data_IF_871520454847
#
_entry.id   IF_871520454847
#
_cell.length_a   1.000
_cell.length_b   1.000
_cell.length_c   1.000
_cell.angle_alpha   90.00
_cell.angle_beta   90.00
_cell.angle_gamma   90.00
#
_symmetry.space_group_name_H-M   'P 1'
#
loop_
_entity.id
_entity.type
_entity.pdbx_description
1 polymer ?
#
# COMPACT_ATOMS: atom_id res chain seq x y z
N UNK A 1 -26.00 -16.70 13.46
CA UNK A 1 -25.31 -15.96 14.78
C UNK A 1 -24.35 -15.20 13.63
N UNK A 2 -23.85 -13.99 14.63
CA UNK A 2 -22.72 -13.22 13.84
C UNK A 2 -21.47 -13.36 14.46
N UNK A 3 -20.18 -13.46 14.05
CA UNK A 3 -19.05 -13.20 15.80
C UNK A 3 -19.46 -11.99 15.84
N UNK A 4 -18.66 -12.13 17.17
CA UNK A 4 -18.93 -10.69 17.81
C UNK A 4 -17.41 -9.66 17.96
N UNK A 5 -16.28 -10.09 17.72
CA UNK A 5 -15.13 -9.92 17.89
C UNK A 5 -14.37 -9.52 16.88
N UNK A 6 -14.02 -7.64 16.66
CA UNK A 6 -13.57 -7.17 15.95
C UNK A 6 -12.55 -7.87 15.04
N UNK A 7 -11.48 -8.88 15.48
CA UNK A 7 -10.41 -9.71 14.26
C UNK A 7 -10.88 -10.65 14.38
N UNK A 8 -12.68 -11.36 14.13
CA UNK A 8 -12.72 -12.44 13.55
C UNK A 8 -14.39 -11.89 12.59
N UNK A 9 -14.69 -11.08 13.03
CA UNK A 9 -16.44 -10.58 12.71
C UNK A 9 -16.18 -9.76 11.18
N UNK A 10 -17.27 -10.05 10.59
CA UNK A 10 -17.50 -9.67 8.73
C UNK A 10 -16.78 -10.48 7.73
N UNK A 11 -15.67 -12.25 8.38
CA UNK A 11 -15.07 -12.68 7.35
C UNK A 11 -16.36 -13.81 7.46
N UNK A 12 -16.96 -13.35 6.23
CA UNK A 12 -18.02 -14.87 5.38
C UNK A 12 -17.47 -16.35 5.66
N UNK A 13 -16.31 -16.81 5.99
CA UNK A 13 -15.97 -17.89 6.14
C UNK A 13 -15.70 -18.24 7.56
N UNK A 14 -15.59 -17.58 8.48
CA UNK A 14 -16.08 -17.66 9.82
C UNK A 14 -17.52 -17.90 10.28
N UNK A 15 -17.75 -16.51 9.61
CA UNK A 15 -19.93 -16.60 9.78
C UNK A 15 -19.90 -17.76 9.32
N UNK A 16 -19.76 -18.47 8.24
CA UNK A 16 -20.25 -19.91 7.71
C UNK A 16 -19.82 -20.97 8.62
N UNK A 17 -18.76 -20.85 9.15
CA UNK A 17 -18.55 -21.69 10.58
C UNK A 17 -18.92 -22.08 11.44
N UNK A 18 -19.20 -20.78 12.11
CA UNK A 18 -20.02 -19.71 13.18
C UNK A 18 -21.42 -20.79 13.21
N UNK A 19 -21.83 -20.21 11.98
CA UNK A 19 -23.52 -20.98 11.74
C UNK A 19 -23.18 -22.39 11.26
N UNK A 20 -22.23 -22.96 11.42
CA UNK A 20 -22.41 -24.77 10.89
C UNK A 20 -22.62 -24.63 10.13
N UNK A 21 -22.34 -23.71 8.73
CA UNK A 21 -22.67 -24.05 7.22
C UNK A 21 -21.48 -24.70 6.93
N UNK A 22 -20.29 -24.10 7.68
CA UNK A 22 -18.30 -24.81 6.64
C UNK A 22 -17.59 -25.49 8.08
N UNK A 23 -17.22 -26.08 7.71
CA UNK A 23 -16.20 -26.56 8.38
C UNK A 23 -14.43 -26.49 8.07
N UNK A 24 -13.77 -25.88 8.63
CA UNK A 24 -12.82 -25.22 7.78
C UNK A 24 -11.75 -26.28 8.55
N UNK A 25 -10.53 -26.77 7.49
CA UNK A 25 -10.13 -27.52 7.56
C UNK A 25 -8.98 -27.93 6.17
N UNK A 26 -7.73 -28.84 6.40
CA UNK A 26 -6.69 -29.14 5.90
C UNK A 26 -7.58 -29.14 3.85
N UNK A 27 -7.36 -28.61 2.80
CA UNK A 27 -6.29 -28.26 2.76
C UNK A 27 -6.85 -26.66 2.62
N UNK A 28 -7.64 -25.85 3.43
CA UNK A 28 -8.37 -24.63 3.20
C UNK A 28 -6.49 -23.60 2.75
N UNK A 29 -6.86 -22.69 2.16
CA UNK A 29 -6.13 -21.63 2.21
C UNK A 29 -6.66 -20.21 1.83
N UNK A 30 -6.60 -19.18 2.86
CA UNK A 30 -6.75 -18.14 2.85
C UNK A 30 -6.94 -17.48 3.98
N UNK A 31 -7.45 -15.53 3.81
CA UNK A 31 -6.94 -14.99 4.99
C UNK A 31 -7.97 -15.53 6.45
N UNK A 32 -8.82 -16.09 5.93
CA UNK A 32 -10.00 -16.51 7.44
C UNK A 32 -8.87 -17.77 8.82
N UNK A 33 -8.39 -18.80 7.44
CA UNK A 33 -7.45 -19.26 8.02
C UNK A 33 -6.34 -18.66 9.11
N UNK A 34 -5.97 -17.43 8.31
CA UNK A 34 -4.84 -16.58 8.72
C UNK A 34 -5.97 -15.85 10.21
N UNK A 35 -6.79 -15.79 10.24
CA UNK A 35 -7.26 -15.05 11.46
C UNK A 35 -7.50 -16.27 12.45
N UNK A 36 -7.71 -17.27 12.04
CA UNK A 36 -7.88 -18.25 12.89
C UNK A 36 -6.38 -18.68 13.62
N UNK A 37 -5.58 -18.41 12.63
CA UNK A 37 -3.67 -18.56 13.50
C UNK A 37 -3.73 -17.67 14.37
N UNK A 38 -3.73 -16.47 14.19
CA UNK A 38 -3.55 -15.41 14.36
C UNK A 38 -3.83 -15.26 15.78
N UNK A 39 -5.48 -15.72 15.74
CA UNK A 39 -6.11 -15.90 17.22
C UNK A 39 -5.35 -17.23 17.84
N UNK A 40 -5.78 -17.93 17.98
CA UNK A 40 -4.75 -19.09 18.22
C UNK A 40 -3.34 -19.17 18.71
N UNK A 41 -2.52 -17.91 18.23
CA UNK A 41 -1.36 -17.53 18.57
C UNK A 41 -1.54 -16.58 19.56
N UNK A 42 -2.56 -15.60 19.86
CA UNK A 42 -2.48 -14.76 20.61
C UNK A 42 -3.10 -15.72 22.11
N UNK A 43 -3.71 -16.86 21.89
CA UNK A 43 -4.24 -17.55 22.99
C UNK A 43 -3.37 -18.41 23.50
N UNK A 44 -2.08 -18.15 22.59
CA UNK A 44 -0.76 -19.25 22.75
C UNK A 44 -0.91 -20.65 22.81
N UNK A 45 -1.70 -21.00 21.43
CA UNK A 45 -2.14 -22.27 21.01
C UNK A 45 -1.06 -22.62 19.46
N UNK A 46 -1.06 -21.24 19.23
CA UNK A 46 0.08 -21.49 17.88
C UNK A 46 1.45 -20.55 17.50
N UNK A 47 2.64 -21.11 17.65
CA UNK A 47 3.39 -20.60 17.44
C UNK A 47 4.20 -20.17 16.04
N UNK A 48 4.20 -20.78 15.26
CA UNK A 48 4.22 -20.43 13.37
C UNK A 48 3.59 -19.66 12.71
N UNK A 49 4.61 -19.14 11.55
CA UNK A 49 4.26 -18.01 10.39
C UNK A 49 2.41 -18.15 10.45
N UNK A 50 1.91 -16.73 10.41
CA UNK A 50 0.75 -16.90 9.62
C UNK A 50 0.45 -16.73 8.16
N UNK A 51 0.48 -17.62 7.91
CA UNK A 51 0.20 -17.97 6.23
C UNK A 51 -0.89 -18.12 5.91
N UNK A 52 -2.17 -18.32 6.01
CA UNK A 52 -3.06 -18.59 5.85
C UNK A 52 -3.37 -20.09 5.27
N UNK A 53 -2.10 -21.17 5.93
CA UNK A 53 -2.80 -22.00 5.46
C UNK A 53 -2.60 -22.84 6.25
N UNK A 54 -4.23 -23.82 6.26
CA UNK A 54 -4.57 -25.21 6.75
C UNK A 54 -3.24 -26.29 7.16
N UNK A 55 -2.77 -25.91 7.57
CA UNK A 55 -1.94 -27.60 7.61
C UNK A 55 -1.64 -27.77 8.64
N UNK A 56 -0.69 -29.48 9.21
CA UNK A 56 -1.02 -29.94 10.23
C UNK A 56 -0.29 -29.07 11.38
N UNK A 57 0.55 -28.07 11.89
CA UNK A 57 0.47 -27.19 12.50
C UNK A 57 -0.79 -26.45 12.98
N UNK A 58 -1.92 -26.20 12.32
CA UNK A 58 -2.71 -24.96 12.76
C UNK A 58 -3.34 -26.41 12.74
N UNK A 59 -4.00 -27.80 12.00
CA UNK A 59 -4.94 -28.26 12.87
C UNK A 59 -4.38 -28.84 14.18
N UNK A 60 -3.29 -29.05 14.56
CA UNK A 60 -2.53 -29.27 16.37
C UNK A 60 -3.14 -28.18 16.92
N UNK A 61 -3.04 -26.71 16.57
CA UNK A 61 -3.08 -26.10 17.63
C UNK A 61 -4.75 -26.07 17.78
N UNK A 62 -5.78 -25.68 16.53
CA UNK A 62 -7.35 -26.19 16.99
C UNK A 62 -7.62 -27.68 17.38
N UNK A 63 -6.57 -28.60 17.45
CA UNK A 63 -7.14 -29.89 18.37
C UNK A 63 -6.77 -29.24 20.16
N UNK A 64 -5.75 -28.91 20.06
CA UNK A 64 -5.09 -28.32 21.49
C UNK A 64 -6.02 -27.23 21.75
N UNK A 65 -6.38 -26.34 21.70
CA UNK A 65 -7.43 -25.50 21.70
C UNK A 65 -9.09 -25.80 22.22
N UNK A 66 -9.68 -26.97 20.98
CA UNK A 66 -10.68 -27.40 21.58
C UNK A 66 -10.57 -28.48 23.05
N UNK A 67 -9.68 -29.18 23.28
CA UNK A 67 -8.95 -29.95 24.17
C UNK A 67 -9.17 -29.01 25.52
N UNK A 68 -8.32 -27.88 25.64
CA UNK A 68 -8.38 -26.92 26.64
C UNK A 68 -10.19 -26.01 26.89
N UNK A 69 -11.13 -26.06 25.62
CA UNK A 69 -12.09 -25.16 26.32
C UNK A 69 -13.16 -26.65 26.07
N UNK A 70 -12.72 -27.99 26.25
CA UNK A 70 -13.46 -29.15 26.51
C UNK A 70 -14.38 -29.57 25.13
N UNK A 71 -14.27 -28.79 24.16
CA UNK A 71 -15.03 -29.14 22.55
C UNK A 71 -14.67 -30.22 22.14
N UNK A 72 -15.97 -31.30 22.12
CA UNK A 72 -16.04 -32.66 21.01
C UNK A 72 -16.60 -32.48 20.03
N UNK A 73 -15.89 -33.03 18.64
CA UNK A 73 -15.08 -34.18 18.61
C UNK A 73 -13.78 -32.96 19.05
N UNK A 74 -12.15 -33.27 19.50
CA UNK A 74 -11.50 -32.55 19.13
C UNK A 74 -10.13 -32.82 17.80
N UNK A 75 -11.35 -33.00 17.03
CA UNK A 75 -10.70 -32.82 15.37
C UNK A 75 -10.05 -31.62 15.20
N UNK A 76 -8.98 -31.68 14.11
CA UNK A 76 -8.38 -30.40 14.01
C UNK A 76 -9.15 -29.69 12.55
N UNK A 77 -10.59 -29.39 13.16
CA UNK A 77 -11.48 -28.51 12.71
C UNK A 77 -12.09 -27.44 13.31
N UNK A 78 -12.11 -26.71 12.34
CA UNK A 78 -12.90 -25.33 12.81
C UNK A 78 -14.34 -25.32 12.71
N UNK A 79 -15.15 -25.64 13.33
CA UNK A 79 -16.57 -25.79 13.08
C UNK A 79 -17.63 -24.73 13.96
N UNK A 80 -18.81 -24.76 14.41
CA UNK A 80 -19.23 -23.64 15.23
C UNK A 80 -18.69 -23.58 16.70
N UNK A 81 -18.55 -24.73 17.48
CA UNK A 81 -17.67 -24.36 18.63
C UNK A 81 -16.75 -23.82 18.89
N UNK A 82 -16.26 -24.30 18.01
CA UNK A 82 -14.42 -23.66 17.70
C UNK A 82 -14.25 -22.41 17.33
N UNK A 83 -14.90 -22.02 16.58
CA UNK A 83 -14.97 -20.62 16.30
C UNK A 83 -15.99 -19.76 16.86
N UNK A 84 -16.99 -19.99 17.43
CA UNK A 84 -17.52 -19.47 18.62
C UNK A 84 -17.06 -19.32 20.13
N UNK A 85 -15.85 -20.60 20.62
CA UNK A 85 -14.94 -20.07 21.61
C UNK A 85 -13.84 -19.42 21.28
N UNK A 86 -13.62 -19.49 19.80
CA UNK A 86 -12.58 -18.49 19.47
C UNK A 86 -13.00 -16.63 19.57
N UNK A 87 -14.22 -16.82 19.32
CA UNK A 87 -15.23 -15.61 18.85
C UNK A 87 -15.39 -15.20 20.55
N UNK A 88 -15.15 -15.60 21.27
CA UNK A 88 -15.94 -15.13 22.94
C UNK A 88 -14.29 -15.34 23.30
N UNK A 89 -13.55 -15.51 23.50
CA UNK A 89 -12.05 -15.08 24.17
C UNK A 89 -11.48 -14.29 23.64
N UNK A 90 -11.31 -13.66 22.33
CA UNK A 90 -11.05 -12.56 21.45
C UNK A 90 -11.93 -11.73 21.31
N UNK A 91 -12.94 -11.33 22.11
CA UNK A 91 -14.28 -10.35 22.38
C UNK A 91 -13.62 -9.79 23.48
N UNK A 92 -13.86 -8.15 22.93
CA UNK A 92 -13.79 -7.02 23.60
C UNK A 92 -15.01 -6.46 23.72
N UNK A 93 -15.42 -6.21 25.07
CA UNK A 93 -16.81 -5.47 25.32
C UNK A 93 -16.46 -3.85 25.59
N UNK A 94 -16.82 -2.66 24.69
CA UNK A 94 -17.32 -3.04 23.03
C UNK A 94 -16.07 -3.06 22.29
N UNK A 95 -16.14 -3.92 20.70
CA UNK A 95 -15.32 -4.35 19.79
C UNK A 95 -14.56 -3.08 20.08
N UNK A 96 -15.34 -1.51 19.51
CA UNK A 96 -14.10 -0.94 19.37
C UNK A 96 -13.19 -0.35 20.67
N UNK A 97 -12.89 -1.09 21.62
CA UNK A 97 -11.81 -1.29 22.75
C UNK A 97 -10.88 -2.54 22.59
N UNK A 98 -10.67 -2.65 21.34
CA UNK A 98 -9.81 -4.00 21.56
C UNK A 98 -8.20 -3.60 21.66
N UNK A 99 -7.78 -3.65 22.16
CA UNK A 99 -6.18 -2.53 22.52
C UNK A 99 -5.49 -3.27 21.70
N UNK A 100 -5.50 -4.26 20.96
CA UNK A 100 -4.65 -4.05 19.86
C UNK A 100 -4.50 -3.23 18.43
N UNK A 101 -5.89 -2.29 18.80
CA UNK A 101 -5.82 -1.67 17.46
C UNK A 101 -5.93 -0.02 17.40
N UNK A 102 -5.53 -0.25 19.13
CA UNK A 102 -6.02 1.72 19.60
C UNK A 102 -6.47 2.14 18.92
N UNK A 103 -6.09 3.87 18.24
CA UNK A 103 -6.94 4.36 17.48
C UNK A 103 -7.54 4.07 16.35
N UNK A 104 -7.34 2.87 16.19
CA UNK A 104 -7.68 2.67 14.97
C UNK A 104 -9.13 0.94 15.13
N UNK A 105 -9.32 0.80 16.46
CA UNK A 105 -10.30 -0.37 17.13
C UNK A 105 -11.70 -0.37 16.75
N UNK A 106 -12.35 1.24 16.55
CA UNK A 106 -13.62 1.52 16.24
C UNK A 106 -13.83 1.31 14.78
N UNK A 107 -12.82 1.98 13.84
CA UNK A 107 -13.01 1.09 12.59
C UNK A 107 -12.64 -0.13 12.26
N UNK A 108 -12.06 -0.78 12.84
CA UNK A 108 -12.00 -2.64 12.80
C UNK A 108 -13.20 -2.93 13.04
N UNK A 109 -13.73 -2.47 14.05
CA UNK A 109 -15.35 -3.04 15.00
C UNK A 109 -16.12 -3.22 13.36
N UNK A 110 -16.13 -1.90 12.76
CA UNK A 110 -17.06 -1.33 12.03
C UNK A 110 -16.81 -1.99 10.66
N UNK A 111 -16.01 -2.80 10.24
CA UNK A 111 -15.29 -3.42 8.95
C UNK A 111 -14.51 -2.33 8.07
N UNK A 112 -14.59 -1.34 8.52
CA UNK A 112 -13.66 0.13 7.33
C UNK A 112 -12.65 -0.69 7.21
N UNK A 113 -11.62 -0.75 8.34
CA UNK A 113 -10.51 -1.22 8.37
C UNK A 113 -10.16 -2.66 8.51
N UNK A 114 -9.35 -2.97 7.57
CA UNK A 114 -9.37 -4.67 7.54
C UNK A 114 -8.19 -5.05 9.22
N UNK A 115 -8.88 -6.22 9.56
CA UNK A 115 -7.81 -6.40 11.15
C UNK A 115 -6.47 -6.67 11.37
N UNK A 116 -5.91 -6.89 9.99
CA UNK A 116 -4.38 -7.77 9.59
C UNK A 116 -3.76 -6.01 9.41
N UNK A 117 -4.50 -5.32 8.45
CA UNK A 117 -4.17 -3.86 8.04
C UNK A 117 -4.56 -3.31 9.26
N UNK A 118 -5.23 -2.87 10.77
CA UNK A 118 -5.35 -2.55 11.43
C UNK A 118 -4.41 -3.01 12.71
N UNK A 119 -4.03 -3.50 12.39
CA UNK A 119 -2.47 -4.71 13.59
C UNK A 119 -1.52 -3.57 12.88
N UNK A 120 -1.37 -3.29 11.83
CA UNK A 120 -0.08 -2.74 11.28
C UNK A 120 0.35 -1.72 10.99
N UNK A 121 -1.17 -0.79 11.52
CA UNK A 121 -1.13 0.82 10.89
C UNK A 121 -1.13 1.46 12.86
N UNK A 122 -1.95 0.69 13.36
CA UNK A 122 -2.05 1.20 14.62
C UNK A 122 -0.79 1.41 15.13
N UNK A 123 0.54 0.97 15.31
CA UNK A 123 1.50 1.14 16.03
C UNK A 123 2.79 2.73 15.30
N UNK A 124 1.81 2.82 13.94
CA UNK A 124 2.51 4.28 13.08
C UNK A 124 2.24 5.56 14.08
N UNK A 125 0.68 5.78 15.05
CA UNK A 125 0.47 6.77 15.41
C UNK A 125 1.14 6.68 16.86
N UNK A 126 1.53 5.35 17.70
CA UNK A 126 2.83 4.95 18.63
C UNK A 126 3.77 5.60 18.33
N UNK A 127 4.39 5.49 17.69
CA UNK A 127 5.64 5.85 16.64
C UNK A 127 6.23 7.63 17.02
N UNK A 128 7.34 7.70 17.48
CA UNK A 128 7.96 9.12 17.93
C UNK A 128 7.26 10.32 17.27
N UNK A 129 6.97 11.19 17.70
CA UNK A 129 6.00 12.35 17.35
C UNK A 129 6.97 13.10 15.65
N UNK A 130 7.96 13.66 16.46
CA UNK A 130 8.51 13.80 15.33
C UNK A 130 8.96 12.94 13.85
N UNK A 131 8.46 11.79 13.87
CA UNK A 131 8.85 10.48 12.36
C UNK A 131 8.01 10.74 11.95
N UNK A 132 8.49 10.20 10.28
CA UNK A 132 7.18 9.86 9.62
C UNK A 132 6.20 9.11 9.55
N UNK A 133 6.40 7.78 10.55
CA UNK A 133 5.32 7.12 10.82
C UNK A 133 4.34 7.68 11.29
N UNK A 134 4.70 8.50 13.00
CA UNK A 134 3.75 9.35 13.25
C UNK A 134 2.80 9.88 12.14
N UNK A 135 3.42 11.16 11.31
CA UNK A 135 2.65 12.21 10.53
C UNK A 135 2.21 10.96 9.63
N UNK A 136 2.42 9.74 9.00
CA UNK A 136 1.47 8.80 8.47
C UNK A 136 0.31 8.30 9.28
N UNK A 137 0.41 7.88 10.34
CA UNK A 137 -0.59 7.39 11.00
C UNK A 137 -1.66 8.54 11.80
N UNK A 138 -1.59 9.42 11.66
CA UNK A 138 -1.98 10.91 11.97
C UNK A 138 -3.00 11.45 10.90
N UNK A 139 -2.51 11.13 9.40
CA UNK A 139 -3.07 11.53 8.50
C UNK A 139 -3.84 10.18 8.17
N UNK A 140 -3.51 9.41 8.13
CA UNK A 140 -4.44 8.24 8.09
C UNK A 140 -5.91 7.88 9.10
N UNK A 141 -5.66 8.79 10.51
CA UNK A 141 -6.89 8.95 11.36
C UNK A 141 -7.70 9.94 10.96
N UNK A 142 -6.93 11.06 10.53
CA UNK A 142 -7.93 12.47 9.84
C UNK A 142 -8.62 11.72 8.73
N UNK A 143 -7.69 11.16 7.62
CA UNK A 143 -8.73 11.07 6.61
C UNK A 143 -10.33 9.91 7.05
N UNK A 144 -9.55 8.50 7.71
CA UNK A 144 -10.79 8.00 7.98
C UNK A 144 -11.62 8.82 8.83
N UNK A 145 -11.88 9.22 9.97
CA UNK A 145 -12.51 10.09 10.51
C UNK A 145 -13.11 10.98 10.49
N UNK A 146 -12.59 11.79 8.94
CA UNK A 146 -13.48 13.08 7.93
C UNK A 146 -14.32 12.37 7.20
N UNK A 147 -14.46 10.83 6.95
CA UNK A 147 -14.97 10.03 5.90
C UNK A 147 -14.11 10.29 4.27
N UNK A 148 -12.99 10.97 4.42
CA UNK A 148 -12.26 10.81 3.31
C UNK A 148 -11.96 9.69 2.42
N UNK A 149 -11.19 9.23 3.43
CA UNK A 149 -10.83 7.62 3.34
C UNK A 149 -11.55 7.18 3.83
N UNK A 150 -13.04 6.19 3.15
CA UNK A 150 -13.91 5.42 3.37
C UNK A 150 -13.58 3.85 4.06
N UNK A 151 -12.28 3.26 3.61
CA UNK A 151 -11.75 2.29 3.85
C UNK A 151 -10.45 1.97 3.54
N UNK A 152 -9.85 1.08 4.09
CA UNK A 152 -8.68 0.19 4.09
C UNK A 152 -8.99 -1.17 3.80
N UNK A 153 -8.99 -1.90 2.94
CA UNK A 153 -9.75 -3.55 2.62
C UNK A 153 -8.92 -4.64 2.33
N UNK A 154 -8.91 -5.73 2.95
CA UNK A 154 -8.22 -7.03 1.84
C UNK A 154 -9.25 -7.20 0.39
N UNK A 155 -8.48 -7.31 -0.75
CA UNK A 155 -9.90 -6.97 -2.47
C UNK A 155 -10.86 -8.60 -1.94
N UNK A 156 -10.57 -8.68 -1.31
CA UNK A 156 -11.61 -10.68 -0.93
C UNK A 156 -12.80 -9.68 -0.16
N UNK A 157 -12.61 -8.69 0.94
CA UNK A 157 -13.20 -8.26 1.56
C UNK A 157 -14.14 -6.72 1.19
N UNK A 158 -13.15 -6.49 -0.31
CA UNK A 158 -14.05 -5.10 -0.59
C UNK A 158 -15.60 -5.02 -1.14
N UNK A 159 -16.62 -6.38 -0.73
CA UNK A 159 -17.61 -6.15 -0.90
C UNK A 159 -18.01 -5.94 0.66
N UNK A 160 -17.65 -5.41 1.81
CA UNK A 160 -17.67 -5.23 2.86
C UNK A 160 -18.43 -3.69 2.88
N UNK A 161 -17.41 -2.92 2.39
CA UNK A 161 -17.94 -1.59 1.60
C UNK A 161 -18.87 -1.88 1.04
N UNK A 162 -19.88 -2.76 0.71
CA UNK A 162 -21.11 -3.03 -0.02
C UNK A 162 -22.43 -1.89 0.41
N UNK A 163 -22.46 -1.61 1.62
CA UNK A 163 -23.80 -1.04 2.06
C UNK A 163 -23.60 0.63 2.53
N UNK A 164 -21.85 1.26 1.95
CA UNK A 164 -21.64 2.59 2.25
C UNK A 164 -21.72 2.94 0.89
N UNK A 165 -23.70 3.54 0.79
CA UNK A 165 -24.20 4.07 -0.20
C UNK A 165 -23.38 5.29 -0.78
N UNK A 166 -22.02 5.88 -0.47
CA UNK A 166 -20.95 6.78 -1.35
C UNK A 166 -19.92 6.08 -2.04
N UNK A 167 -20.22 4.32 -1.81
CA UNK A 167 -19.62 4.19 -3.10
C UNK A 167 -20.21 3.87 -4.04
N UNK A 168 -19.86 4.30 -5.94
CA UNK A 168 -20.38 3.47 -6.77
C UNK A 168 -20.75 2.60 -7.02
N UNK A 169 -21.38 1.56 -7.62
CA UNK A 169 -21.60 0.47 -7.84
C UNK A 169 -20.67 -0.39 -9.20
N UNK A 170 -20.19 0.40 -10.15
CA UNK A 170 -19.16 -0.25 -10.76
C UNK A 170 -17.68 -0.30 -10.09
N UNK A 171 -17.48 0.84 -9.36
CA UNK A 171 -16.18 0.59 -8.37
C UNK A 171 -16.16 -0.40 -7.52
N UNK A 172 -17.32 -0.86 -7.05
CA UNK A 172 -17.31 -1.83 -6.23
C UNK A 172 -17.25 -3.34 -6.87
N UNK A 173 -17.66 -3.32 -8.08
CA UNK A 173 -17.27 -4.07 -8.79
C UNK A 173 -15.91 -5.05 -9.05
N UNK A 174 -15.02 -3.95 -9.18
CA UNK A 174 -13.67 -3.56 -9.27
C UNK A 174 -12.63 -3.70 -8.45
N UNK A 175 -13.11 -3.16 -6.85
CA UNK A 175 -12.25 -3.38 -5.93
C UNK A 175 -11.69 -4.71 -5.69
N UNK A 176 -12.32 -5.29 -5.87
CA UNK A 176 -12.41 -6.89 -5.96
C UNK A 176 -11.25 -7.38 -6.65
N UNK A 177 -11.00 -7.34 -7.36
CA UNK A 177 -10.32 -7.89 -8.75
C UNK A 177 -8.80 -6.61 -8.78
N UNK A 178 -8.02 -6.68 -7.99
CA UNK A 178 -6.55 -5.94 -8.42
C UNK A 178 -5.34 -6.38 -9.48
N UNK A 179 -5.63 -7.15 -10.33
CA UNK A 179 -4.59 -8.09 -10.96
C UNK A 179 -3.40 -8.28 -10.33
N UNK A 180 -2.35 -7.76 -11.15
CA UNK A 180 -0.92 -7.70 -10.55
C UNK A 180 -1.16 -6.86 -9.60
N UNK A 181 -1.16 -5.93 -9.44
CA UNK A 181 -0.95 -5.01 -7.83
C UNK A 181 -1.36 -5.50 -6.69
N UNK A 182 -0.09 -4.82 -5.93
CA UNK A 182 -0.06 -5.36 -4.55
C UNK A 182 -0.95 -4.85 -3.67
N UNK A 183 -1.49 -3.88 -3.88
CA UNK A 183 -2.72 -2.71 -3.43
C UNK A 183 -2.87 -1.90 -4.12
N UNK A 184 -3.83 -1.21 -3.59
CA UNK A 184 -4.32 0.19 -4.53
C UNK A 184 -4.85 1.40 -4.04
N UNK A 185 -4.62 2.39 -4.13
CA UNK A 185 -5.78 3.67 -3.89
C UNK A 185 -6.71 4.03 -4.92
N UNK A 186 -7.82 3.76 -4.61
CA UNK A 186 -8.92 3.63 -5.47
C UNK A 186 -9.77 5.67 -5.46
N UNK A 187 -9.61 6.45 -5.94
CA UNK A 187 -10.13 7.50 -6.18
C UNK A 187 -11.60 7.88 -6.51
N UNK A 188 -12.23 8.38 -6.05
CA UNK A 188 -13.93 8.33 -6.34
C UNK A 188 -14.83 9.49 -5.79
N UNK A 189 -15.52 10.37 -6.95
CA UNK A 189 -16.76 11.11 -6.21
C UNK A 189 -18.10 10.19 -5.97
N UNK A 190 -18.16 10.52 -4.71
CA UNK A 190 -19.29 9.85 -3.82
C UNK A 190 -20.36 10.38 -4.16
N UNK A 191 -21.66 9.94 -3.85
CA UNK A 191 -22.89 10.09 -4.43
C UNK A 191 -23.38 11.32 -3.49
N UNK A 192 -22.46 11.69 -2.31
CA UNK A 192 -22.69 13.29 -1.88
C UNK A 192 -21.77 14.20 -2.30
N UNK A 193 -21.01 13.89 -3.93
CA UNK A 193 -20.51 14.67 -4.86
C UNK A 193 -19.00 15.80 -4.41
N UNK A 194 -18.81 14.87 -2.97
CA UNK A 194 -17.12 14.82 -2.97
C UNK A 194 -16.50 13.60 -2.89
N UNK A 195 -15.04 14.48 -2.78
CA UNK A 195 -13.95 13.18 -3.32
C UNK A 195 -13.75 12.29 -2.03
N UNK A 196 -13.92 11.24 -2.55
CA UNK A 196 -13.45 9.67 -1.45
C UNK A 196 -12.25 9.13 -1.96
N UNK A 197 -12.21 8.34 -1.09
CA UNK A 197 -11.04 6.92 -1.39
C UNK A 197 -11.09 5.83 -0.55
N UNK A 198 -10.60 4.71 -1.76
CA UNK A 198 -10.31 3.49 -1.11
C UNK A 198 -9.19 3.28 -1.07
N UNK A 199 -8.31 2.32 0.05
CA UNK A 199 -7.52 1.17 -0.32
C UNK A 199 -7.60 0.36 -0.24
N UNK A 200 -7.17 -0.65 -1.25
CA UNK A 200 -7.82 -2.05 -1.05
C UNK A 200 -6.27 -3.02 -1.33
N UNK A 201 -6.22 -3.78 -0.77
CA UNK A 201 -4.64 -4.74 -0.34
C UNK A 201 -4.77 -6.10 -1.07
N UNK A 202 -3.88 -6.48 -1.94
CA UNK A 202 -4.41 -7.90 -2.30
C UNK A 202 -4.03 -8.90 -0.89
N UNK A 203 -4.91 -9.80 -0.69
CA UNK A 203 -4.67 -11.21 0.15
C UNK A 203 -3.77 -11.50 0.34
N UNK A 204 -2.80 -12.18 -0.52
CA UNK A 204 -1.33 -12.40 -0.79
C UNK A 204 -0.11 -11.93 -0.18
N UNK A 205 -0.40 -10.20 -0.34
CA UNK A 205 0.45 -9.43 0.47
C UNK A 205 0.12 -9.46 2.13
N UNK A 206 -1.14 -9.45 2.12
CA UNK A 206 -1.74 -9.83 3.73
C UNK A 206 -0.81 -10.75 4.12
N UNK A 207 -0.73 -11.96 3.23
CA UNK A 207 -0.42 -12.85 3.66
C UNK A 207 1.18 -13.06 3.45
N UNK A 208 1.85 -12.20 3.12
CA UNK A 208 3.10 -12.00 2.99
C UNK A 208 4.03 -12.76 2.23
N UNK A 209 2.88 -12.70 1.38
CA UNK A 209 3.24 -13.96 0.58
C UNK A 209 3.21 -13.54 -1.44
N UNK A 210 2.73 -12.24 -1.73
CA UNK A 210 2.87 -11.01 -2.64
C UNK A 210 4.99 -10.87 -3.01
N UNK A 211 5.00 -10.84 -3.71
CA UNK A 211 6.30 -10.88 -4.46
C UNK A 211 6.04 -9.99 -5.67
N UNK A 212 7.28 -8.88 -5.72
CA UNK A 212 7.22 -8.18 -6.55
C UNK A 212 8.31 -9.07 -7.74
N UNK A 213 8.48 -8.65 -8.78
CA UNK A 213 9.18 -9.44 -9.70
C UNK A 213 10.05 -8.67 -10.60
N UNK A 214 11.51 -8.56 -10.48
CA UNK A 214 12.39 -7.92 -11.52
C UNK A 214 12.38 -8.41 -13.12
N UNK A 215 11.49 -8.35 -13.40
CA UNK A 215 11.06 -8.78 -15.16
C UNK A 215 12.66 -8.99 -15.79
N UNK A 216 13.32 -8.02 -15.70
CA UNK A 216 14.45 -8.33 -16.90
C UNK A 216 15.48 -9.65 -16.15
N UNK A 217 15.73 -9.88 -14.49
CA UNK A 217 16.64 -10.94 -14.12
C UNK A 217 15.59 -11.83 -13.40
N UNK A 218 14.59 -12.11 -13.50
CA UNK A 218 13.44 -12.51 -12.57
C UNK A 218 13.42 -12.45 -10.93
N UNK A 219 14.84 -11.59 -10.53
CA UNK A 219 14.62 -11.33 -8.77
C UNK A 219 13.56 -11.04 -8.28
N UNK A 220 13.13 -11.21 -7.40
CA UNK A 220 12.03 -11.56 -6.32
C UNK A 220 12.33 -10.89 -4.86
N UNK A 221 11.17 -9.93 -4.93
CA UNK A 221 11.32 -8.67 -3.54
C UNK A 221 9.70 -9.33 -2.72
N UNK A 222 10.44 -9.90 -1.89
CA UNK A 222 8.58 -9.94 -0.76
C UNK A 222 7.94 -8.29 -0.53
N UNK A 223 6.89 -8.23 -0.72
CA UNK A 223 6.36 -7.23 -0.31
C UNK A 223 6.00 -6.79 0.88
N UNK A 224 6.84 -5.59 1.80
CA UNK A 224 5.91 -5.37 3.43
C UNK A 224 4.71 -4.98 3.02
N UNK A 225 3.92 -5.29 4.32
CA UNK A 225 2.52 -4.53 4.62
C UNK A 225 2.63 -3.45 4.90
N UNK A 226 3.00 -2.96 6.13
CA UNK A 226 3.49 -1.46 6.28
C UNK A 226 4.10 -0.83 5.50
N UNK A 227 5.17 -1.32 4.68
CA UNK A 227 5.58 -0.20 3.78
C UNK A 227 4.53 0.22 2.43
N UNK A 228 3.63 -0.91 1.93
CA UNK A 228 2.87 -0.97 0.94
C UNK A 228 1.69 -0.18 1.37
N UNK A 229 1.46 -0.33 2.40
CA UNK A 229 0.03 0.79 3.18
C UNK A 229 0.47 2.16 3.40
N UNK A 230 1.86 2.28 4.04
CA UNK A 230 2.24 3.72 3.73
C UNK A 230 2.64 4.67 2.37
N UNK A 231 2.89 3.90 1.54
CA UNK A 231 2.63 4.08 0.38
C UNK A 231 1.33 4.17 -0.60
N UNK A 232 0.70 3.45 -0.12
CA UNK A 232 -1.22 3.99 -0.41
C UNK A 232 -1.38 5.16 0.35
N UNK A 233 -1.44 5.81 1.42
CA UNK A 233 -1.77 6.31 2.49
C UNK A 233 -1.10 7.72 1.60
N UNK A 234 0.32 7.95 0.63
CA UNK A 234 1.01 8.77 0.29
C UNK A 234 0.09 9.45 -0.85
N UNK A 235 -0.34 8.30 -1.90
CA UNK A 235 -1.33 8.13 -2.84
C UNK A 235 -2.55 8.65 -2.28
N UNK A 236 -3.40 8.59 -1.38
CA UNK A 236 -4.53 9.21 -1.11
C UNK A 236 -3.89 10.67 -0.38
N UNK A 237 -2.90 11.25 0.48
CA UNK A 237 -2.83 12.81 0.89
C UNK A 237 -2.66 13.31 -0.55
N UNK A 238 -2.32 13.08 -1.65
CA UNK A 238 -2.50 13.48 -2.82
C UNK A 238 -3.34 13.71 -3.35
N UNK A 239 -4.50 12.99 -3.22
CA UNK A 239 -5.45 12.84 -3.80
C UNK A 239 -5.99 14.37 -4.50
N UNK A 240 -6.44 14.56 -5.47
CA UNK A 240 -6.89 16.32 -6.32
C UNK A 240 -5.48 16.65 -6.78
N UNK A 241 -4.45 16.58 -6.00
CA UNK A 241 -3.35 17.45 -6.51
C UNK A 241 -2.63 17.20 -7.75
N UNK A 242 -3.21 15.39 -7.82
CA UNK A 242 -2.55 15.13 -9.32
C UNK A 242 -3.92 15.73 -10.53
N UNK A 243 -4.96 16.05 -10.06
CA UNK A 243 -5.89 17.00 -11.25
C UNK A 243 -5.34 18.52 -11.40
N UNK A 244 -5.33 19.27 -10.68
CA UNK A 244 -4.79 20.06 -10.32
C UNK A 244 -3.21 20.58 -10.96
N UNK A 245 -2.59 19.20 -10.73
CA UNK A 245 -1.19 19.14 -11.88
C UNK A 245 -1.01 19.20 -13.40
N UNK A 246 -2.56 18.67 -13.66
CA UNK A 246 -2.42 18.11 -14.92
C UNK A 246 -2.16 18.93 -15.92
N UNK A 247 -1.17 18.71 -16.74
CA UNK A 247 -0.36 20.33 -17.64
C UNK A 247 -1.49 20.34 -19.10
N UNK A 248 -1.27 21.50 -19.43
CA UNK A 248 -1.69 21.82 -20.85
C UNK A 248 -0.76 21.38 -22.02
N UNK A 249 0.07 20.06 -21.65
CA UNK A 249 1.11 19.92 -22.27
C UNK A 249 2.43 21.09 -22.62
N UNK A 250 2.95 22.20 -21.65
CA UNK A 250 3.68 22.86 -21.68
C UNK A 250 5.18 22.36 -21.34
N UNK A 251 5.89 23.34 -22.29
CA UNK A 251 7.61 23.07 -21.65
C UNK A 251 7.92 23.24 -20.03
N UNK A 252 7.41 23.20 -19.47
CA UNK A 252 7.89 23.09 -17.49
C UNK A 252 7.39 21.70 -17.26
N UNK A 253 7.37 21.13 -17.76
CA UNK A 253 6.17 19.20 -17.91
C UNK A 253 6.52 18.15 -18.99
N UNK A 254 6.62 18.97 -20.23
CA UNK A 254 7.29 18.08 -21.03
C UNK A 254 9.05 18.52 -21.99
N UNK A 255 9.48 17.56 -22.18
CA UNK A 255 10.81 18.11 -22.78
C UNK A 255 10.18 18.26 -24.31
N UNK A 256 9.39 16.98 -24.67
CA UNK A 256 8.61 17.72 -26.20
C UNK A 256 7.00 17.65 -26.23
N UNK A 257 6.99 18.71 -26.21
CA UNK A 257 5.07 19.14 -25.58
C UNK A 257 4.02 18.66 -27.12
N UNK A 258 4.77 18.63 -28.42
CA UNK A 258 4.31 17.95 -29.81
C UNK A 258 4.10 16.84 -29.94
N UNK A 259 5.16 15.98 -29.15
CA UNK A 259 4.96 14.55 -29.11
C UNK A 259 3.75 13.85 -28.10
N UNK A 260 4.02 14.43 -26.54
CA UNK A 260 3.29 14.41 -25.75
C UNK A 260 1.69 14.55 -26.23
N UNK A 261 1.41 15.47 -27.23
CA UNK A 261 0.03 16.23 -27.57
C UNK A 261 -0.07 14.96 -28.54
N UNK A 262 0.63 14.52 -29.26
CA UNK A 262 0.40 13.66 -30.67
C UNK A 262 0.45 12.08 -30.26
N UNK A 263 0.98 11.68 -29.14
CA UNK A 263 0.55 10.54 -28.39
C UNK A 263 -0.26 10.26 -27.78
N UNK A 264 -1.12 11.29 -27.66
CA UNK A 264 -2.26 11.53 -26.56
C UNK A 264 -3.28 11.34 -26.90
N UNK A 265 -3.45 12.08 -28.83
CA UNK A 265 -4.40 11.89 -29.18
C UNK A 265 -4.57 11.01 -29.99
N UNK A 266 -3.45 10.36 -30.49
CA UNK A 266 -3.41 9.00 -31.07
C UNK A 266 -3.92 7.73 -30.61
N UNK A 267 -3.91 7.54 -29.21
CA UNK A 267 -3.88 6.81 -28.13
C UNK A 267 -5.30 6.61 -27.16
N UNK A 268 -5.22 8.17 -27.00
CA UNK A 268 -6.85 7.81 -26.34
C UNK A 268 -6.45 8.53 -24.67
N UNK A 269 -4.96 7.94 -24.16
CA UNK A 269 -4.50 7.59 -23.52
C UNK A 269 -3.12 9.00 -23.06
N UNK A 270 -3.99 9.87 -22.51
CA UNK A 270 -2.97 11.16 -22.15
C UNK A 270 -1.82 10.86 -21.69
N UNK A 271 -0.93 11.67 -22.13
CA UNK A 271 0.86 11.57 -21.65
C UNK A 271 0.59 12.61 -20.07
N UNK A 272 -0.40 13.73 -20.01
CA UNK A 272 -0.26 13.81 -18.79
C UNK A 272 -0.97 12.67 -17.38
N UNK A 273 -1.41 11.83 -18.18
CA UNK A 273 -1.22 10.59 -17.02
C UNK A 273 -0.42 9.40 -16.55
N UNK A 274 0.63 10.11 -17.66
CA UNK A 274 2.11 9.00 -17.75
C UNK A 274 2.93 10.23 -16.54
N UNK A 275 2.88 11.35 -16.55
CA UNK A 275 3.25 12.47 -15.77
C UNK A 275 2.61 12.21 -14.31
N UNK A 276 1.56 12.29 -13.93
CA UNK A 276 1.02 12.51 -12.73
C UNK A 276 1.33 11.09 -11.88
N UNK A 277 1.13 9.88 -13.01
CA UNK A 277 1.56 8.38 -11.97
C UNK A 277 3.03 8.23 -11.69
N UNK A 278 3.96 9.08 -12.88
CA UNK A 278 5.31 9.24 -12.33
C UNK A 278 5.82 10.04 -11.21
N UNK A 279 4.86 11.05 -10.57
CA UNK A 279 4.96 12.47 -10.14
C UNK A 279 5.02 11.33 -8.37
N UNK A 280 3.35 10.82 -8.36
CA UNK A 280 2.81 10.13 -7.43
C UNK A 280 3.95 9.11 -6.92
N UNK A 281 4.12 8.17 -7.63
CA UNK A 281 4.82 6.93 -7.56
C UNK A 281 6.17 7.32 -6.95
N UNK A 282 6.95 8.45 -6.97
CA UNK A 282 8.38 8.76 -6.93
C UNK A 282 8.21 9.66 -5.60
N UNK A 283 6.95 10.33 -5.49
CA UNK A 283 6.44 10.88 -4.29
C UNK A 283 6.21 10.20 -2.78
N UNK A 284 5.60 9.27 -3.14
CA UNK A 284 4.95 7.53 -2.15
C UNK A 284 6.51 7.12 -1.89
N UNK A 285 7.20 6.84 -2.87
CA UNK A 285 8.33 6.42 -2.40
C UNK A 285 9.79 6.66 -2.03
N UNK A 286 9.72 8.06 -1.94
CA UNK A 286 10.38 8.91 -0.82
C UNK A 286 9.83 8.90 0.08
N UNK A 287 8.55 8.55 0.55
CA UNK A 287 8.05 8.87 1.91
C UNK A 287 8.12 7.44 2.91
N UNK A 288 8.16 6.62 1.31
CA UNK A 288 8.09 5.07 1.99
C UNK A 288 10.06 4.58 2.52
N UNK A 289 10.49 5.06 1.29
CA UNK A 289 12.22 5.10 2.07
C UNK A 289 11.99 5.79 3.53
N UNK A 290 11.80 6.75 3.53
CA UNK A 290 11.93 7.30 4.80
C UNK A 290 11.51 6.64 6.23
N UNK A 291 10.77 6.40 5.93
CA UNK A 291 9.87 4.95 6.88
C UNK A 291 10.47 3.63 7.22
N UNK A 292 11.23 3.32 6.03
CA UNK A 292 11.76 2.22 5.98
C UNK A 292 13.41 2.67 6.90
N UNK A 293 13.86 3.57 6.31
CA UNK A 293 15.44 4.27 7.16
C UNK A 293 15.18 4.10 8.72
N UNK A 294 13.55 4.94 8.90
CA UNK A 294 13.26 5.21 10.77
C UNK A 294 13.10 4.00 11.26
N UNK A 295 12.61 2.80 10.53
CA UNK A 295 12.18 1.49 11.10
C UNK A 295 13.35 1.29 11.37
N UNK A 296 14.66 1.41 10.82
CA UNK A 296 16.13 0.65 10.90
C UNK A 296 16.87 1.29 11.85
N UNK A 297 16.10 2.51 12.54
CA UNK A 297 16.65 2.86 13.82
C UNK A 297 17.35 4.17 13.28
N UNK A 298 17.31 4.73 11.83
CA UNK A 298 18.31 5.82 10.88
C UNK A 298 17.54 7.10 11.47
N UNK A 299 18.44 7.72 12.87
CA UNK A 299 17.68 9.21 13.27
C UNK A 299 17.35 10.51 12.25
N UNK A 300 18.03 9.74 11.06
CA UNK A 300 18.00 11.15 10.28
C UNK A 300 17.16 11.01 8.86
N UNK A 301 17.20 9.43 9.13
CA UNK A 301 16.21 9.21 7.92
C UNK A 301 15.28 10.21 6.67
N UNK A 302 15.43 11.50 7.08
CA UNK A 302 14.57 12.19 6.13
C UNK A 302 16.14 13.39 5.20
N UNK A 303 17.38 13.19 6.64
CA UNK A 303 17.95 14.40 6.03
C UNK A 303 19.31 13.63 4.91
N UNK A 304 19.27 12.66 5.10
CA UNK A 304 20.14 11.84 3.93
C UNK A 304 20.45 11.65 3.18
N UNK A 305 19.02 11.78 2.51
CA UNK A 305 18.87 11.10 0.95
C UNK A 305 19.61 12.49 -0.27
N UNK A 306 20.65 12.07 -0.57
CA UNK A 306 21.52 12.80 -0.96
C UNK A 306 20.68 13.01 -2.79
N UNK A 307 20.51 14.25 -2.81
CA UNK A 307 19.44 14.54 -4.36
C UNK A 307 19.83 14.17 -5.75
N UNK A 308 21.42 13.69 -5.54
CA UNK A 308 21.97 13.16 -6.66
C UNK A 308 21.09 11.56 -7.02
N UNK A 309 21.13 10.98 -5.97
CA UNK A 309 20.41 9.58 -5.52
C UNK A 309 19.27 9.43 -6.15
N UNK A 310 18.39 10.16 -5.29
CA UNK A 310 16.96 10.39 -6.07
C UNK A 310 17.11 11.09 -7.58
N UNK A 311 17.41 11.47 -7.73
CA UNK A 311 17.76 12.08 -9.50
C UNK A 311 18.15 10.33 -10.18
N UNK A 312 18.85 9.58 -9.58
CA UNK A 312 19.30 8.23 -10.47
C UNK A 312 18.12 7.42 -10.20
N UNK A 313 17.90 7.18 -8.72
CA UNK A 313 16.33 6.40 -8.69
C UNK A 313 15.32 6.63 -9.96
N UNK A 314 14.86 8.32 -10.03
CA UNK A 314 14.64 8.83 -11.03
C UNK A 314 14.41 8.17 -12.50
N UNK A 315 15.93 8.03 -12.19
CA UNK A 315 16.49 7.52 -14.14
C UNK A 315 16.03 5.83 -13.75
N UNK A 316 16.30 5.41 -12.65
CA UNK A 316 16.49 3.94 -12.91
C UNK A 316 15.00 3.64 -12.63
N UNK A 317 13.71 4.25 -12.46
CA UNK A 317 12.47 4.20 -12.86
C UNK A 317 12.02 4.02 -14.00
N UNK A 318 12.44 5.34 -14.61
CA UNK A 318 12.34 5.83 -15.74
C UNK A 318 12.84 5.34 -17.29
N UNK A 319 13.79 4.64 -16.99
CA UNK A 319 14.61 4.08 -18.05
C UNK A 319 15.12 2.66 -17.93
N UNK A 320 14.84 1.88 -16.68
CA UNK A 320 15.41 0.78 -16.61
C UNK A 320 14.25 -0.15 -16.13
N UNK A 321 13.26 0.17 -15.56
CA UNK A 321 11.69 -0.55 -15.46
C UNK A 321 11.06 -0.53 -17.04
N UNK A 322 10.31 -2.01 -16.64
CA UNK A 322 9.11 -1.57 -17.26
C UNK A 322 7.94 -0.41 -17.37
N UNK A 323 7.82 0.65 -18.30
CA UNK A 323 7.30 1.35 -18.34
C UNK A 323 5.74 1.14 -18.58
N UNK A 324 5.34 0.34 -18.98
CA UNK A 324 3.87 -0.25 -19.36
C UNK A 324 3.35 -0.28 -17.73
N UNK A 325 3.96 -1.08 -17.05
CA UNK A 325 4.25 -1.79 -15.95
C UNK A 325 3.71 -0.61 -14.40
N UNK A 326 4.74 -0.09 -14.94
CA UNK A 326 5.39 1.37 -13.53
C UNK A 326 4.40 2.31 -13.79
N UNK A 327 4.24 3.26 -15.08
CA UNK A 327 3.50 4.40 -15.35
C UNK A 327 2.44 4.54 -16.63
N UNK A 328 1.85 3.28 -16.63
CA UNK A 328 0.80 3.17 -17.67
C UNK A 328 1.62 3.95 -19.52
N UNK A 329 2.47 3.70 -19.51
CA UNK A 329 3.16 5.18 -20.61
C UNK A 329 2.82 4.65 -21.82
N UNK A 330 2.44 5.86 -22.32
CA UNK A 330 1.33 5.56 -23.93
C UNK A 330 2.79 6.00 -24.65
N UNK A 331 3.84 5.52 -24.78
CA UNK A 331 5.12 5.79 -25.76
C UNK A 331 5.80 6.98 -25.55
N UNK A 332 5.46 7.40 -24.54
CA UNK A 332 6.09 8.98 -24.49
C UNK A 332 7.77 8.87 -23.78
N UNK A 333 7.46 8.11 -22.44
CA UNK A 333 8.89 7.77 -22.13
C UNK A 333 10.24 6.68 -22.91
N UNK A 334 9.06 5.65 -23.45
CA UNK A 334 9.63 5.34 -24.41
C UNK A 334 10.11 6.43 -25.67
N UNK A 335 9.72 6.97 -26.50
CA UNK A 335 10.53 7.97 -27.44
C UNK A 335 11.22 9.01 -26.72
N UNK A 336 11.50 9.28 -25.76
CA UNK A 336 12.32 10.42 -25.14
C UNK A 336 13.74 9.19 -24.84
N UNK A 337 13.65 8.23 -24.27
CA UNK A 337 15.02 6.95 -24.15
C UNK A 337 15.68 7.05 -24.95
N UNK A 338 15.02 6.93 -26.42
CA UNK A 338 15.24 6.85 -27.69
C UNK A 338 16.36 7.77 -28.08
N UNK A 339 15.94 8.77 -27.39
CA UNK A 339 16.83 10.28 -27.76
C UNK A 339 18.67 10.42 -26.85
N UNK A 340 18.89 9.51 -25.63
CA UNK A 340 19.60 8.94 -25.05
C UNK A 340 19.32 9.59 -24.00
N UNK A 341 20.71 9.60 -23.04
CA UNK A 341 20.72 10.14 -21.54
C UNK A 341 20.48 11.43 -21.43
N UNK A 342 20.42 12.23 -22.01
CA UNK A 342 20.63 13.63 -22.07
C UNK A 342 18.79 13.74 -21.95
N UNK A 343 18.25 13.67 -22.57
CA UNK A 343 16.56 13.71 -22.91
C UNK A 343 16.48 13.38 -21.63
N UNK A 344 16.67 11.89 -21.60
CA UNK A 344 16.06 11.03 -19.68
C UNK A 344 16.08 11.86 -19.04
N UNK A 345 17.50 12.25 -18.88
CA UNK A 345 17.93 13.72 -17.19
C UNK A 345 17.08 15.11 -18.12
N UNK A 346 16.97 14.99 -18.90
CA UNK A 346 16.25 16.84 -19.06
C UNK A 346 14.43 16.46 -18.68
N UNK A 347 13.99 15.04 -18.96
CA UNK A 347 12.34 15.22 -18.74
C UNK A 347 12.65 14.86 -16.98
N UNK A 348 13.46 13.95 -16.70
CA UNK A 348 13.19 13.86 -15.46
C UNK A 348 13.13 15.48 -14.56
N UNK A 349 14.59 15.96 -15.00
CA UNK A 349 14.43 17.30 -14.30
C UNK A 349 13.30 18.06 -14.39
N UNK A 350 12.47 18.45 -15.75
CA UNK A 350 11.10 19.06 -15.29
C UNK A 350 10.12 17.88 -14.16
N UNK A 351 10.01 16.45 -14.35
CA UNK A 351 9.29 16.04 -13.32
C UNK A 351 9.30 15.74 -12.00
N UNK A 352 10.58 16.08 -11.28
CA UNK A 352 10.78 16.16 -9.89
C UNK A 352 10.69 17.60 -9.46
N UNK A 353 11.13 18.60 -10.47
CA UNK A 353 10.54 20.05 -10.06
C UNK A 353 9.21 19.93 -9.91
N UNK A 354 7.84 19.41 -10.75
CA UNK A 354 6.90 19.20 -10.46
C UNK A 354 6.29 18.18 -8.94
N UNK A 355 7.11 17.24 -9.05
CA UNK A 355 6.59 16.52 -7.45
C UNK A 355 7.06 16.96 -6.76
N UNK A 356 8.61 18.21 -6.42
CA UNK A 356 8.92 19.11 -5.44
C UNK A 356 7.37 19.54 -4.91
N UNK A 357 6.12 19.75 -5.80
CA UNK A 357 4.61 20.12 -5.20
C UNK A 357 3.72 19.36 -4.62
N UNK A 358 4.43 17.83 -4.31
CA UNK A 358 3.41 16.90 -3.71
C UNK A 358 3.55 17.75 -2.31
N UNK A 359 2.49 16.86 -1.10
CA UNK A 359 2.63 16.77 0.02
C UNK A 359 2.89 15.18 0.54
N UNK A 360 4.12 15.47 0.75
CA UNK A 360 5.30 14.21 1.61
C UNK A 360 4.39 13.98 3.03
N UNK A 361 4.16 15.23 3.70
CA UNK A 361 3.89 15.25 5.41
C UNK A 361 2.85 16.29 5.57
N UNK A 362 2.22 15.81 6.78
CA UNK A 362 1.30 17.19 7.46
C UNK A 362 2.63 18.29 8.28
N UNK A 363 3.95 17.59 8.48
CA UNK A 363 4.54 18.08 9.41
C UNK A 363 4.85 19.56 8.44
N UNK A 364 5.53 20.76 8.72
CA UNK A 364 5.50 21.76 7.23
C UNK A 364 7.14 21.71 7.30
N UNK A 365 8.07 21.48 8.17
CA UNK A 365 9.43 21.58 8.64
C UNK A 365 9.84 20.04 7.42
N UNK A 366 9.18 19.16 7.64
CA UNK A 366 9.54 17.80 6.74
C UNK A 366 9.16 17.53 5.64
N UNK A 367 7.75 18.70 5.32
CA UNK A 367 7.13 19.01 4.11
C UNK A 367 8.01 19.56 2.93
N UNK A 368 8.97 20.59 3.82
CA UNK A 368 10.04 21.54 3.24
C UNK A 368 11.15 20.93 2.52
N UNK A 369 11.65 19.84 3.51
CA UNK A 369 12.79 19.14 3.54
C UNK A 369 12.69 18.27 2.50
N UNK A 370 11.61 17.40 2.68
CA UNK A 370 11.10 16.56 1.32
C UNK A 370 11.07 17.22 -0.08
N UNK A 371 10.67 18.44 -0.17
CA UNK A 371 10.41 19.29 -1.32
C UNK A 371 11.67 19.66 -1.74
N UNK A 372 12.61 20.26 -1.11
CA UNK A 372 14.17 20.91 -1.05
C UNK A 372 14.51 19.09 -1.95
N UNK A 373 14.54 18.29 -1.41
CA UNK A 373 15.19 17.78 -1.89
C UNK A 373 14.92 16.89 -3.37
N UNK A 374 13.62 17.03 -3.85
CA UNK A 374 13.04 17.16 -4.91
C UNK A 374 13.61 17.86 -5.99
N UNK A 375 14.09 19.47 -5.42
CA UNK A 375 14.46 20.24 -6.19
C UNK A 375 15.65 20.26 -6.54
N UNK A 376 16.88 20.12 -5.05
CA UNK A 376 17.89 19.78 -5.37
C UNK A 376 17.97 18.64 -6.47
N UNK A 377 17.32 17.54 -6.32
CA UNK A 377 17.43 16.03 -7.17
C UNK A 377 17.19 16.73 -8.71
N UNK A 378 16.35 17.43 -9.29
CA UNK A 378 15.86 18.22 -10.49
C UNK A 378 16.95 19.27 -11.24
N UNK A 379 17.97 20.25 -10.18
CA UNK A 379 18.62 20.42 -10.41
C UNK A 379 19.80 19.82 -10.78
N UNK A 380 19.76 18.68 -10.05
CA UNK A 380 21.10 17.68 -9.96
C UNK A 380 21.13 17.21 -11.68
N UNK A 381 19.85 16.41 -11.94
CA UNK A 381 19.33 15.98 -13.14
C UNK A 381 19.89 16.96 -14.70
N UNK A 382 19.51 18.09 -14.26
CA UNK A 382 19.23 19.06 -15.47
C UNK A 382 20.90 19.06 -15.54
N UNK A 383 21.76 19.19 -14.48
CA UNK A 383 23.31 19.33 -14.87
C UNK A 383 23.43 18.50 -15.45
N UNK A 384 23.07 16.53 -15.10
CA UNK A 384 23.83 15.56 -15.89
C UNK A 384 23.24 15.66 -17.43
N UNK A 385 21.79 16.08 -17.94
CA UNK A 385 21.72 16.27 -19.28
C UNK A 385 22.18 17.54 -19.93
N UNK A 386 23.07 18.37 -19.54
CA UNK A 386 23.95 19.48 -19.64
C UNK A 386 25.27 18.69 -19.56
N UNK A 387 26.25 17.74 -19.00
CA UNK A 387 27.00 17.53 -18.83
C UNK A 387 27.42 15.96 -19.92
N UNK A 388 28.38 16.03 -20.82
CA UNK A 388 28.48 14.77 -21.39
C UNK A 388 29.24 14.20 -20.90
N UNK A 389 28.95 12.76 -20.51
CA UNK A 389 29.75 11.41 -19.85
C UNK A 389 30.04 11.38 -18.52
N UNK A 390 29.51 12.18 -17.82
CA UNK A 390 29.51 12.21 -16.30
C UNK A 390 28.51 10.82 -16.05
N UNK A 391 29.51 9.81 -15.29
CA UNK A 391 29.19 8.86 -14.39
C UNK A 391 28.22 9.19 -13.45
N UNK A 392 26.57 8.36 -13.18
CA UNK A 392 25.95 8.99 -12.29
C UNK A 392 26.23 7.99 -11.01
N UNK A 393 25.74 8.63 -9.70
CA UNK A 393 25.95 8.18 -8.58
C UNK A 393 24.88 6.74 -8.82
N UNK A 394 25.38 6.01 -7.80
CA UNK A 394 24.63 4.91 -7.56
C UNK A 394 22.90 5.30 -7.48
N UNK A 395 22.13 4.13 -8.31
CA UNK A 395 20.49 4.43 -7.92
C UNK A 395 19.84 4.03 -6.71
N UNK A 396 20.98 4.14 -5.33
CA UNK A 396 20.71 3.51 -4.52
C UNK A 396 19.69 4.07 -3.31
N UNK A 397 18.91 5.42 -3.74
CA UNK A 397 18.78 6.43 -3.15
C UNK A 397 16.92 5.95 -2.61
N UNK A 398 16.39 5.30 -3.32
CA UNK A 398 14.63 4.66 -3.36
C UNK A 398 14.46 3.32 -3.34
N UNK A 399 14.05 2.86 -2.31
CA UNK A 399 13.12 1.72 -2.27
C UNK A 399 11.91 1.57 -3.56
N UNK A 400 11.97 0.12 -4.18
CA UNK A 400 12.80 -0.77 -4.33
C UNK A 400 14.08 -1.22 -5.14
N UNK A 401 15.27 -1.59 -5.27
CA UNK A 401 15.92 -1.36 -5.46
C UNK A 401 16.85 -2.79 -6.45
N UNK A 402 17.50 -2.98 -7.35
CA UNK A 402 17.34 -4.00 -8.00
C UNK A 402 17.97 -5.03 -7.06
N UNK A 403 18.89 -4.49 -5.88
CA UNK A 403 19.71 -4.86 -4.98
C UNK A 403 19.40 -5.88 -3.72
N UNK A 404 17.77 -4.98 -3.80
CA UNK A 404 17.35 -5.46 -2.78
C UNK A 404 16.48 -6.72 -2.60
N UNK A 405 16.80 -6.87 -3.98
CA UNK A 405 15.49 -8.23 -4.53
C UNK A 405 16.19 -9.51 -4.27
N UNK A 406 16.01 -10.46 -3.64
CA UNK A 406 16.36 -11.69 -3.74
C UNK A 406 16.89 -12.36 -5.02
N UNK A 407 18.06 -13.16 -4.90
CA UNK A 407 18.51 -13.92 -6.36
C UNK A 407 17.29 -14.72 -7.10
#
# INVERSE_FOLDING_TARGET
MVMRSARLSGDLVLDKCHAGVHRMMQPEQNLSVMRVQAGLRELGFFDADLDGIFGPLTGQAVSNFKEFHALSPTDPVVGAGTSGALDEDLFFDPPSLDPAFGEVAGFVARHVVEPFVGLVLSPLIDAPLNSQRHDTGTFMLAALNSGFLVGIVAASRAGDLGSDARIPADLRARLADLGPAAGQTNQFIGTDGRLHEVVVVDDLTIRGKRVLVHHPTGRKLRVDLLELLCHELVHARNAGLNFALTPAFDADTFLDTGLAQTLSDATGHHTARVFNQFVEEMSARHVTWIIQRERAGDPFALDFLQPERLAQAAHFYFAETDPEFMFSDNGYMQAIRARGPAAVFGQIALWLRQASRMTFSGNPTRQQASARVFRDAADSAERTALTPGAAPPPSDGLFPLLHDMDP
#
